data_IF_567482903672
#
_entry.id   IF_567482903672
#
_cell.length_a   1.000
_cell.length_b   1.000
_cell.length_c   1.000
_cell.angle_alpha   90.00
_cell.angle_beta   90.00
_cell.angle_gamma   90.00
#
_symmetry.space_group_name_H-M   'P 1'
#
loop_
_entity.id
_entity.type
_entity.pdbx_description
1 polymer ?
#
# COMPACT_ATOMS: atom_id res chain seq x y z
N UNK A 1 2.41 11.07 -21.91
CA UNK A 1 1.65 10.87 -21.09
C UNK A 1 2.58 10.85 -19.71
N UNK A 2 2.09 11.08 -18.67
CA UNK A 2 3.18 11.27 -17.23
C UNK A 2 2.86 9.57 -16.38
N UNK A 3 3.81 9.03 -16.33
CA UNK A 3 4.32 7.63 -16.21
C UNK A 3 3.79 7.45 -14.51
N UNK A 4 3.24 6.48 -14.65
CA UNK A 4 3.19 6.25 -13.12
C UNK A 4 4.63 5.59 -12.38
N UNK A 5 4.69 6.85 -11.05
CA UNK A 5 5.99 5.98 -10.29
C UNK A 5 5.92 5.22 -9.23
N UNK A 6 6.35 3.92 -9.55
CA UNK A 6 5.98 2.70 -9.11
C UNK A 6 7.13 2.68 -7.82
N UNK A 7 8.03 3.42 -8.15
CA UNK A 7 9.19 3.48 -6.80
C UNK A 7 8.32 4.64 -5.62
N UNK A 8 7.77 5.59 -5.99
CA UNK A 8 7.23 6.56 -5.02
C UNK A 8 6.06 5.77 -4.55
N UNK A 9 5.12 4.37 -5.38
CA UNK A 9 4.10 3.99 -4.83
C UNK A 9 4.81 3.17 -3.61
N UNK A 10 5.86 2.45 -4.09
CA UNK A 10 6.46 1.49 -2.85
C UNK A 10 6.49 2.33 -1.78
N UNK A 11 7.70 3.32 -2.03
CA UNK A 11 7.72 3.96 -1.09
C UNK A 11 6.88 4.16 0.11
N UNK A 12 5.60 4.61 -0.19
CA UNK A 12 4.05 5.15 0.45
C UNK A 12 4.09 3.45 1.41
N UNK A 13 4.02 2.93 -0.05
CA UNK A 13 3.61 1.23 0.73
C UNK A 13 4.49 0.93 2.09
N UNK A 14 5.59 1.59 2.08
CA UNK A 14 7.13 1.13 3.23
C UNK A 14 6.56 1.79 4.33
N UNK A 15 6.31 3.20 4.11
CA UNK A 15 6.14 3.54 5.19
C UNK A 15 4.55 3.92 6.10
N UNK A 16 3.72 3.27 4.94
CA UNK A 16 2.36 3.13 5.74
C UNK A 16 2.68 1.67 6.71
N UNK A 17 3.45 0.47 5.93
CA UNK A 17 4.19 -0.76 6.51
C UNK A 17 4.94 -0.33 8.03
N UNK A 18 5.58 0.80 8.14
CA UNK A 18 6.24 1.20 9.39
C UNK A 18 5.58 1.66 10.31
N UNK A 19 4.26 2.19 9.92
CA UNK A 19 3.44 3.16 10.44
C UNK A 19 2.66 1.67 11.62
N UNK A 20 1.56 0.56 10.64
CA UNK A 20 1.57 -0.80 11.10
C UNK A 20 2.47 -0.84 12.04
N UNK A 21 3.62 -1.37 11.71
CA UNK A 21 4.30 -2.23 13.24
C UNK A 21 4.64 -0.87 14.22
N UNK A 22 4.49 0.02 13.97
CA UNK A 22 4.77 0.87 15.47
C UNK A 22 3.34 0.94 16.05
N UNK A 23 2.70 1.16 15.33
CA UNK A 23 0.98 0.78 16.44
C UNK A 23 0.51 -0.75 17.13
N UNK A 24 1.48 -1.53 16.18
CA UNK A 24 1.52 -2.66 17.03
C UNK A 24 3.11 -2.71 18.03
N UNK A 25 3.29 -2.12 18.14
CA UNK A 25 4.24 -1.96 19.13
C UNK A 25 3.89 -1.49 20.32
N UNK A 26 2.98 -0.06 19.98
CA UNK A 26 2.33 0.66 20.84
C UNK A 26 1.23 -0.30 21.70
N UNK A 27 0.45 -1.23 20.83
CA UNK A 27 -0.68 -2.57 21.54
C UNK A 27 0.27 -3.58 22.18
N UNK A 28 1.35 -3.49 21.80
CA UNK A 28 1.88 -4.67 23.20
C UNK A 28 2.15 -3.79 24.21
N UNK A 29 2.73 -2.61 24.22
CA UNK A 29 3.27 -1.91 25.45
C UNK A 29 1.72 -1.97 26.29
N UNK A 30 0.84 -1.09 25.20
CA UNK A 30 -0.24 -0.56 26.23
C UNK A 30 -1.45 -2.48 26.66
N UNK A 31 -1.19 -3.23 26.40
CA UNK A 31 -1.71 -4.62 26.36
C UNK A 31 -0.85 -5.30 28.14
N UNK A 32 0.87 -4.73 27.60
CA UNK A 32 1.32 -4.87 29.07
C UNK A 32 1.46 -4.20 30.29
N UNK A 33 1.02 -3.01 29.94
CA UNK A 33 0.47 -1.84 30.98
C UNK A 33 -0.89 -2.03 31.60
N UNK A 34 -1.92 -2.68 30.48
CA UNK A 34 -2.80 -3.17 31.62
C UNK A 34 -3.11 -4.35 32.17
N UNK A 35 -2.01 -5.45 31.81
CA UNK A 35 -2.07 -6.55 32.79
C UNK A 35 -1.12 -5.73 33.87
N UNK A 36 -0.32 -5.26 34.06
CA UNK A 36 0.46 -4.83 35.51
C UNK A 36 -0.32 -3.78 36.17
N UNK A 37 -0.94 -2.90 35.70
CA UNK A 37 -2.29 -2.60 36.37
C UNK A 37 -2.99 -3.96 37.02
N UNK A 38 -3.71 -4.60 36.42
CA UNK A 38 -4.51 -5.43 37.32
C UNK A 38 -3.85 -6.28 38.04
N UNK A 39 -2.21 -6.16 38.20
CA UNK A 39 -1.84 -6.70 39.54
C UNK A 39 -1.74 -6.49 40.37
N UNK A 40 -1.07 -5.23 40.53
CA UNK A 40 -1.00 -4.18 41.16
C UNK A 40 -2.06 -3.61 42.35
N UNK A 41 -3.42 -3.13 41.03
CA UNK A 41 -4.33 -2.95 41.56
C UNK A 41 -5.72 -3.39 41.41
N UNK A 42 -6.60 -3.90 42.39
CA UNK A 42 -7.92 -4.59 42.18
C UNK A 42 -8.62 -3.87 42.89
N UNK A 43 -9.10 -2.84 42.23
CA UNK A 43 -10.46 -2.26 42.58
C UNK A 43 -11.32 -2.31 41.64
N UNK A 44 -12.55 -1.43 41.94
CA UNK A 44 -14.11 -2.30 41.14
C UNK A 44 -13.80 -0.70 39.65
N UNK A 45 -12.75 0.20 40.07
CA UNK A 45 -12.41 1.08 38.78
C UNK A 45 -11.91 0.64 37.91
N UNK A 46 -10.84 -0.40 37.99
CA UNK A 46 -10.29 -1.37 37.15
C UNK A 46 -11.25 -1.85 35.87
N UNK A 47 -12.37 -1.94 36.35
CA UNK A 47 -13.86 -2.44 34.91
C UNK A 47 -13.65 -1.33 33.90
N UNK A 48 -13.49 0.14 34.34
CA UNK A 48 -13.75 1.17 33.32
C UNK A 48 -12.61 1.26 32.63
N UNK A 49 -11.53 0.88 33.51
CA UNK A 49 -9.81 1.48 32.71
C UNK A 49 -9.69 0.04 32.10
N UNK A 50 -10.02 -0.61 32.66
CA UNK A 50 -9.92 -2.10 31.59
C UNK A 50 -10.70 -1.98 29.70
N UNK A 51 -11.97 -1.40 30.04
CA UNK A 51 -12.56 -1.58 28.90
C UNK A 51 -12.12 -0.44 28.17
N UNK A 52 -11.33 0.79 28.19
CA UNK A 52 -11.58 1.77 27.77
C UNK A 52 -9.96 1.58 27.28
N UNK A 53 -9.11 0.48 27.86
CA UNK A 53 -8.59 -0.14 27.56
C UNK A 53 -8.19 -0.73 26.35
N UNK A 54 -9.10 -1.52 26.60
CA UNK A 54 -9.22 -2.78 25.30
C UNK A 54 -10.38 -2.05 24.13
N UNK A 55 -11.11 -1.24 24.07
CA UNK A 55 -11.29 -0.39 22.77
C UNK A 55 -10.08 0.72 22.63
N UNK A 56 -9.37 0.95 23.26
CA UNK A 56 -8.16 1.26 22.55
C UNK A 56 -7.68 0.12 21.90
N UNK A 57 -6.93 -0.78 22.22
CA UNK A 57 -6.16 -2.11 21.68
C UNK A 57 -6.99 -2.54 20.46
N UNK A 58 -8.29 -2.61 20.32
CA UNK A 58 -8.97 -3.14 19.42
C UNK A 58 -8.96 -1.92 18.13
N UNK A 59 -9.13 -0.58 18.44
CA UNK A 59 -8.83 0.22 17.31
C UNK A 59 -7.48 0.58 16.83
N UNK A 60 -6.92 0.48 17.70
CA UNK A 60 -4.97 -0.23 17.22
C UNK A 60 -4.95 -1.13 16.34
N UNK A 61 -5.53 -2.06 16.64
CA UNK A 61 -5.66 -3.51 15.46
C UNK A 61 -6.36 -2.99 14.13
N UNK A 62 -7.18 -2.43 14.57
CA UNK A 62 -8.06 -2.10 13.26
C UNK A 62 -7.16 -0.99 12.27
N UNK A 63 -6.64 -0.12 13.01
CA UNK A 63 -5.74 0.67 12.45
C UNK A 63 -4.59 0.22 11.76
N UNK A 64 -3.83 -0.48 12.48
CA UNK A 64 -2.89 -1.66 12.31
C UNK A 64 -2.96 -1.99 10.85
N UNK A 65 -3.99 -3.29 10.64
CA UNK A 65 -4.65 -3.83 9.54
C UNK A 65 -5.02 -3.28 8.55
N UNK A 66 -5.71 -2.07 8.42
CA UNK A 66 -6.20 -0.69 7.62
C UNK A 66 -4.69 -0.69 6.74
N UNK A 67 -3.70 0.17 7.50
CA UNK A 67 -3.00 0.59 7.23
C UNK A 67 -1.97 -0.48 5.78
N UNK A 68 -1.82 -1.68 6.52
CA UNK A 68 -0.54 -2.74 5.94
C UNK A 68 -1.93 -2.99 4.57
N UNK A 69 -3.38 -3.23 4.83
CA UNK A 69 -4.26 -2.95 3.46
C UNK A 69 -3.79 -1.86 2.41
N UNK A 70 -3.60 -0.95 2.72
CA UNK A 70 -3.71 -0.14 1.92
C UNK A 70 -2.45 0.27 1.06
N UNK A 71 -1.41 0.29 2.21
CA UNK A 71 0.07 -0.24 1.56
C UNK A 71 -0.06 -1.33 0.11
N UNK A 72 -0.32 -2.13 0.71
CA UNK A 72 -0.40 -3.31 -0.37
C UNK A 72 -1.55 -2.53 -1.25
N UNK A 73 -2.44 -2.60 -1.51
CA UNK A 73 -2.97 -1.65 -2.66
C UNK A 73 -2.33 -0.83 -3.77
N UNK A 74 -1.98 0.24 -2.84
CA UNK A 74 -1.06 1.30 -3.53
C UNK A 74 -0.12 0.67 -3.55
N UNK A 75 0.58 -0.27 -3.80
CA UNK A 75 1.64 -0.83 -4.51
C UNK A 75 1.28 -1.84 -5.84
N UNK A 76 0.29 -2.59 -5.54
CA UNK A 76 -0.93 -2.99 -6.65
C UNK A 76 -1.44 -2.63 -7.51
N UNK A 77 -1.96 -1.06 -7.41
CA UNK A 77 -2.34 -0.61 -8.18
C UNK A 77 -1.49 0.21 -9.11
N UNK A 78 -0.17 0.63 -8.14
CA UNK A 78 1.20 1.15 -9.23
C UNK A 78 1.34 0.17 -10.13
N UNK A 79 1.90 -1.28 -10.19
CA UNK A 79 2.05 -2.02 -10.78
C UNK A 79 1.45 -2.37 -12.13
N UNK A 80 -0.13 -2.73 -11.61
CA UNK A 80 -1.19 -2.70 -12.82
C UNK A 80 -0.75 -1.66 -13.68
N UNK A 81 -0.61 -0.31 -13.14
CA UNK A 81 -1.09 0.87 -14.30
C UNK A 81 0.39 0.54 -14.89
N UNK A 82 1.60 0.87 -14.58
CA UNK A 82 2.38 0.86 -15.04
C UNK A 82 2.48 -0.75 -16.37
N UNK A 83 1.95 -2.02 -15.72
CA UNK A 83 1.62 -3.09 -16.90
C UNK A 83 1.16 -2.24 -18.08
N UNK A 84 -0.09 -2.00 -17.60
CA UNK A 84 -1.19 -1.12 -18.79
C UNK A 84 -0.42 -0.40 -19.77
N UNK A 85 0.55 0.72 -18.76
CA UNK A 85 0.97 2.02 -19.82
C UNK A 85 2.18 1.02 -20.48
N UNK A 86 3.04 0.02 -20.46
CA UNK A 86 3.75 -0.42 -21.30
C UNK A 86 3.37 -1.25 -22.66
N UNK A 87 2.02 -2.21 -21.88
CA UNK A 87 1.13 -2.96 -22.88
C UNK A 87 0.88 -1.34 -24.27
N UNK A 88 0.44 -0.71 -23.78
CA UNK A 88 -0.02 0.27 -24.92
C UNK A 88 1.45 0.70 -25.50
N UNK A 89 1.88 1.57 -25.10
CA UNK A 89 3.32 1.69 -25.53
C UNK A 89 4.03 0.95 -26.35
N UNK A 90 3.84 -0.42 -26.03
CA UNK A 90 4.17 -1.98 -27.33
C UNK A 90 3.38 -1.34 -28.26
N UNK A 91 2.37 -1.39 -28.05
CA UNK A 91 1.13 -1.31 -29.31
C UNK A 91 1.52 -0.19 -30.41
N UNK A 92 1.42 1.04 -29.63
CA UNK A 92 1.75 2.14 -30.44
C UNK A 92 2.74 2.17 -31.11
N UNK A 93 3.98 1.47 -30.50
CA UNK A 93 5.40 0.97 -31.35
C UNK A 93 5.36 0.11 -32.46
N UNK A 94 4.79 -0.58 -32.45
CA UNK A 94 4.15 -1.85 -33.24
C UNK A 94 3.44 -1.32 -34.36
N UNK A 95 2.51 -0.38 -34.12
CA UNK A 95 1.90 0.45 -35.50
C UNK A 95 2.93 1.07 -35.85
N UNK A 96 3.50 2.16 -35.53
CA UNK A 96 4.24 3.34 -35.54
C UNK A 96 5.57 2.48 -36.81
N UNK A 97 5.98 0.97 -36.22
CA UNK A 97 6.91 0.79 -37.00
C UNK A 97 6.08 0.00 -38.85
N UNK A 98 4.36 -0.62 -38.23
CA UNK A 98 4.09 -1.10 -39.55
C UNK A 98 3.81 -0.33 -40.61
N UNK A 99 3.36 0.98 -40.03
CA UNK A 99 3.17 1.99 -40.60
C UNK A 99 4.11 2.65 -41.21
N UNK A 100 5.09 2.74 -40.97
CA UNK A 100 6.55 3.08 -41.59
C UNK A 100 7.00 2.26 -42.93
N UNK A 101 6.95 0.83 -42.72
CA UNK A 101 7.33 -0.42 -43.17
C UNK A 101 6.56 0.16 -44.65
N UNK A 102 4.96 0.25 -43.87
CA UNK A 102 4.34 0.45 -45.21
C UNK A 102 4.67 1.54 -46.45
N UNK A 103 5.09 2.49 -45.74
CA UNK A 103 5.14 3.93 -46.18
C UNK A 103 6.89 3.62 -47.60
N UNK A 104 7.30 2.81 -46.35
CA UNK A 104 8.93 2.36 -47.50
C UNK A 104 8.66 1.58 -48.10
N UNK A 105 7.82 0.78 -48.08
CA UNK A 105 7.25 -0.03 -49.38
C UNK A 105 6.84 0.74 -50.77
N UNK A 106 5.80 1.31 -50.34
CA UNK A 106 5.30 1.89 -51.43
C UNK A 106 6.09 3.01 -52.13
N UNK A 107 7.23 3.49 -51.59
CA UNK A 107 7.98 4.40 -52.02
C UNK A 107 9.42 3.35 -53.02
N UNK A 108 9.61 2.07 -52.42
CA UNK A 108 10.50 1.38 -53.38
C UNK A 108 9.83 0.17 -54.71
N UNK A 109 8.27 0.69 -54.42
CA UNK A 109 7.82 0.17 -55.93
C UNK A 109 7.23 1.49 -56.85
N UNK A 110 7.74 2.76 -56.54
CA UNK A 110 7.10 3.70 -57.36
C UNK A 110 8.29 4.14 -58.02
N UNK A 111 9.65 3.61 -57.52
CA UNK A 111 10.55 3.42 -58.95
C UNK A 111 11.11 2.26 -59.64
#
# INVERSE_FOLDING_TARGET
>A
MVGINVEAARSQANRLSQYASTLNEVYRNLESLRVNLNQAWQADEMTYINAAITQMLNELSVCSSSLSSIGSDVYAVALEIKHEEEVRAAEERARQQRLLQELLSKQQKLF
#
